data_IF_738697819257
#
_entry.id   IF_738697819257
#
_cell.length_a   1.000
_cell.length_b   1.000
_cell.length_c   1.000
_cell.angle_alpha   90.00
_cell.angle_beta   90.00
_cell.angle_gamma   90.00
#
_symmetry.space_group_name_H-M   'P 1'
#
loop_
_entity.id
_entity.type
_entity.pdbx_description
1 polymer ?
#
# COMPACT_ATOMS: atom_id res chain seq x y z
N UNK A 1 13.76 13.13 23.60
CA UNK A 1 14.21 11.49 23.16
C UNK A 1 13.18 10.55 22.77
N UNK A 2 12.43 10.60 21.69
CA UNK A 2 11.65 9.93 21.01
C UNK A 2 12.10 8.53 20.64
N UNK A 3 12.15 7.95 21.73
CA UNK A 3 12.30 5.85 21.54
C UNK A 3 11.86 5.52 20.17
N UNK A 4 12.06 5.83 19.17
CA UNK A 4 11.68 4.72 17.87
C UNK A 4 12.19 3.44 18.48
N UNK A 5 10.81 2.46 18.72
CA UNK A 5 10.98 1.12 19.07
C UNK A 5 11.65 0.15 17.60
N UNK A 6 13.24 -0.37 17.71
CA UNK A 6 13.56 -1.03 17.04
C UNK A 6 13.11 -2.19 16.43
N UNK A 7 12.67 -2.37 15.15
CA UNK A 7 12.96 -3.27 14.14
C UNK A 7 12.99 -4.83 14.88
N UNK A 8 12.48 -5.66 15.89
CA UNK A 8 12.53 -6.89 15.46
C UNK A 8 11.65 -7.96 15.05
N UNK A 9 12.61 -8.64 14.29
CA UNK A 9 11.48 -9.18 13.25
C UNK A 9 11.10 -10.73 13.87
N UNK A 10 9.43 -10.16 14.95
CA UNK A 10 9.10 -11.35 14.81
C UNK A 10 7.68 -11.46 13.95
N UNK A 11 7.74 -12.07 12.92
CA UNK A 11 6.18 -12.28 12.21
C UNK A 11 5.03 -12.81 13.42
N UNK A 12 3.86 -11.79 13.56
CA UNK A 12 2.67 -11.93 14.95
C UNK A 12 2.05 -13.96 14.30
N UNK A 13 2.04 -14.16 15.45
CA UNK A 13 1.56 -15.69 15.90
C UNK A 13 0.14 -15.47 14.78
N UNK A 14 -0.21 -16.42 14.22
CA UNK A 14 -1.34 -16.26 13.05
C UNK A 14 -2.99 -17.02 13.98
N UNK A 15 -3.33 -16.04 14.64
CA UNK A 15 -4.71 -16.08 15.62
C UNK A 15 -4.54 -14.06 15.64
N UNK A 16 -4.63 -13.18 14.68
CA UNK A 16 -5.66 -12.07 14.45
C UNK A 16 -6.24 -12.19 13.00
N UNK A 17 -7.96 -12.15 13.44
CA UNK A 17 -8.47 -11.85 11.85
C UNK A 17 -8.61 -10.53 12.29
N UNK A 18 -7.23 -9.31 11.80
CA UNK A 18 -7.40 -8.61 11.34
C UNK A 18 -7.93 -8.06 10.08
N UNK A 19 -9.05 -7.58 9.42
CA UNK A 19 -9.23 -7.50 8.52
C UNK A 19 -7.48 -6.91 7.10
N UNK A 20 -7.26 -7.59 5.75
CA UNK A 20 -6.44 -7.10 5.28
C UNK A 20 -6.20 -5.83 5.03
N UNK A 21 -4.81 -4.85 5.44
CA UNK A 21 -5.39 -3.57 5.26
C UNK A 21 -5.70 -2.59 3.92
N UNK A 22 -6.54 -1.78 4.08
CA UNK A 22 -6.58 -1.43 2.35
C UNK A 22 -5.98 -0.57 1.76
N UNK A 23 -5.35 -0.68 0.31
CA UNK A 23 -4.49 0.86 0.24
C UNK A 23 -5.72 1.36 -1.00
N UNK A 24 -5.33 2.63 -1.05
CA UNK A 24 -5.96 3.19 -1.92
C UNK A 24 -4.61 3.79 -2.49
N UNK A 25 -4.77 3.77 -4.74
CA UNK A 25 -4.08 3.82 -5.23
C UNK A 25 -4.12 5.24 -6.38
N UNK A 26 -3.59 6.22 -6.08
CA UNK A 26 -3.90 7.72 -6.91
C UNK A 26 -2.70 7.50 -7.78
N UNK A 27 -2.90 7.57 -9.41
CA UNK A 27 -2.01 7.88 -10.14
C UNK A 27 -2.44 9.23 -11.13
N UNK A 28 -0.73 10.15 -10.43
CA UNK A 28 -1.33 11.19 -11.59
C UNK A 28 0.39 11.52 -12.70
N UNK A 29 -0.66 11.61 -14.07
CA UNK A 29 0.29 11.88 -14.84
C UNK A 29 0.79 10.83 -16.38
N UNK A 30 1.60 10.30 -16.96
CA UNK A 30 1.86 9.17 -18.17
C UNK A 30 1.07 8.40 -18.18
N UNK A 31 0.56 7.43 -19.38
CA UNK A 31 1.07 6.55 -19.31
C UNK A 31 1.75 5.42 -18.95
N UNK A 32 2.37 5.48 -18.47
CA UNK A 32 3.79 4.79 -17.70
C UNK A 32 3.01 4.47 -16.46
N UNK A 33 2.28 5.64 -15.37
CA UNK A 33 2.27 5.43 -14.03
C UNK A 33 1.10 4.69 -14.17
N UNK A 34 0.47 4.28 -15.24
CA UNK A 34 -0.80 3.48 -15.34
C UNK A 34 -0.30 2.00 -15.08
N UNK A 35 0.77 1.88 -15.97
CA UNK A 35 1.09 0.22 -16.06
C UNK A 35 2.02 -0.19 -14.40
N UNK A 36 2.75 1.01 -14.51
CA UNK A 36 3.26 0.82 -13.03
C UNK A 36 2.63 1.03 -11.83
N UNK A 37 1.38 1.40 -11.69
CA UNK A 37 -0.11 1.07 -10.88
C UNK A 37 -0.70 -0.48 -10.86
N UNK A 38 -0.52 -0.63 -11.49
CA UNK A 38 -0.65 -2.49 -12.01
C UNK A 38 0.06 -3.20 -10.96
N UNK A 39 1.45 -2.83 -11.15
CA UNK A 39 2.84 -3.36 -10.83
C UNK A 39 2.58 -3.29 -9.25
N UNK A 40 1.97 -2.13 -8.94
CA UNK A 40 2.16 -1.88 -7.43
C UNK A 40 1.03 -2.82 -7.28
N UNK A 41 0.06 -2.56 -7.15
CA UNK A 41 -1.51 -3.34 -6.72
C UNK A 41 -1.07 -4.54 -6.92
N UNK A 42 -0.66 -5.20 -7.90
CA UNK A 42 -0.34 -6.73 -7.60
C UNK A 42 0.68 -7.09 -6.78
N UNK A 43 1.73 -6.27 -6.50
CA UNK A 43 2.71 -6.24 -5.65
C UNK A 43 1.91 -6.53 -4.21
N UNK A 44 1.37 -5.60 -3.91
CA UNK A 44 0.72 -5.07 -2.77
C UNK A 44 -0.30 -6.53 -2.34
N UNK A 45 -0.93 -6.98 -3.30
CA UNK A 45 -2.52 -8.36 -3.06
C UNK A 45 -1.07 -9.26 -2.45
N UNK A 46 0.08 -9.56 -3.34
CA UNK A 46 0.55 -10.71 -3.07
C UNK A 46 1.17 -10.72 -1.69
N UNK A 47 1.36 -9.57 -1.25
CA UNK A 47 1.80 -9.46 0.41
C UNK A 47 0.15 -9.46 1.22
N UNK A 48 -0.46 -9.57 0.55
CA UNK A 48 -1.78 -9.95 1.92
C UNK A 48 -2.47 -8.62 1.70
N UNK A 49 -2.50 -7.46 1.23
CA UNK A 49 -3.10 -6.05 1.36
C UNK A 49 -3.86 -6.39 0.13
N UNK A 50 -5.19 -5.42 0.83
CA UNK A 50 -6.24 -5.41 -0.07
C UNK A 50 -6.51 -4.10 -0.85
N UNK A 51 -7.13 -3.70 -1.69
CA UNK A 51 -6.97 -2.24 -2.33
C UNK A 51 -8.49 -1.80 -2.65
N UNK A 52 -8.94 -0.55 -2.33
CA UNK A 52 -9.82 0.22 -2.44
C UNK A 52 -10.19 1.25 -3.54
N UNK A 53 -10.82 1.60 -4.11
CA UNK A 53 -11.43 2.39 -4.90
C UNK A 53 -11.65 3.98 -4.49
N UNK A 54 -11.66 4.04 -3.17
CA UNK A 54 -12.23 5.40 -2.34
C UNK A 54 -11.24 5.34 -1.54
N UNK A 55 -11.50 7.02 -0.71
CA UNK A 55 -10.66 7.25 0.05
C UNK A 55 -10.88 7.25 1.15
N UNK A 56 -12.13 7.52 1.49
CA UNK A 56 -12.97 6.91 3.03
C UNK A 56 -12.96 5.64 3.44
N UNK A 57 -12.48 4.98 2.71
CA UNK A 57 -12.51 3.04 2.81
C UNK A 57 -10.80 2.67 2.96
N UNK A 58 -9.86 3.65 2.93
CA UNK A 58 -8.30 3.23 2.79
C UNK A 58 -7.66 4.00 3.78
N UNK A 59 -7.14 2.04 4.60
CA UNK A 59 -6.07 2.83 5.91
C UNK A 59 -4.95 3.70 5.14
N UNK A 60 -4.81 3.47 4.12
CA UNK A 60 -3.50 4.20 3.51
C UNK A 60 -3.79 4.86 1.94
N UNK A 61 -3.30 5.71 1.48
CA UNK A 61 -3.13 6.02 0.43
C UNK A 61 -1.33 6.59 -0.43
N UNK A 62 -1.77 5.58 -1.11
CA UNK A 62 -0.34 5.64 -2.28
C UNK A 62 -0.36 6.56 -3.32
N UNK A 63 0.53 7.69 -3.51
CA UNK A 63 0.17 8.44 -4.51
C UNK A 63 1.29 8.33 -5.65
N UNK A 64 1.09 7.85 -6.32
CA UNK A 64 2.15 7.54 -8.02
C UNK A 64 1.96 8.49 -9.09
N UNK A 65 3.66 9.44 -8.55
CA UNK A 65 3.28 10.36 -9.77
C UNK A 65 4.71 9.85 -10.53
N UNK A 66 4.85 11.03 -11.92
CA UNK A 66 5.86 10.94 -12.95
C UNK A 66 6.32 12.00 -12.39
N UNK A 67 7.56 11.69 -12.08
CA UNK A 67 8.51 13.22 -12.45
C UNK A 67 9.10 13.68 -13.41
N UNK A 68 8.99 12.83 -14.05
CA UNK A 68 9.21 13.30 -15.71
C UNK A 68 8.06 13.44 -16.73
N UNK A 69 8.09 14.66 -17.60
CA UNK A 69 6.82 14.33 -18.34
C UNK A 69 7.18 13.68 -19.77
#
# INVERSE_FOLDING_TARGET
MAEYPTHDKQAPPIDQMKPSPKIGLVSLGCPKALVDSERIISRLQAEGYSTVSTYEGADLVVVNTCGFL
#
